data_IF_409186250223
#
_entry.id   IF_409186250223
#
_cell.length_a   1.000
_cell.length_b   1.000
_cell.length_c   1.000
_cell.angle_alpha   90.00
_cell.angle_beta   90.00
_cell.angle_gamma   90.00
#
_symmetry.space_group_name_H-M   'P 1'
#
loop_
_entity.id
_entity.type
_entity.pdbx_description
1 polymer ?
#
# COMPACT_ATOMS: atom_id res chain seq x y z
N UNK A 1 0.68 14.01 4.00
CA UNK A 1 2.26 13.79 4.60
C UNK A 1 2.62 12.63 4.08
N UNK A 2 4.18 12.51 4.08
CA UNK A 2 4.93 11.31 3.14
C UNK A 2 6.43 11.52 4.17
N UNK A 3 7.07 10.05 4.37
CA UNK A 3 8.55 9.74 4.72
C UNK A 3 9.03 8.84 3.57
N UNK A 4 9.96 9.43 3.12
CA UNK A 4 10.94 8.21 1.92
C UNK A 4 10.80 7.90 0.58
N UNK A 5 8.93 8.65 0.53
CA UNK A 5 8.35 8.84 -1.02
C UNK A 5 9.35 9.20 -1.78
N UNK A 6 9.56 8.71 -3.35
CA UNK A 6 10.92 9.68 -4.01
C UNK A 6 9.53 10.80 -4.76
N UNK A 7 10.12 11.66 -5.27
CA UNK A 7 9.42 12.70 -5.87
C UNK A 7 8.42 12.40 -6.93
N UNK A 8 7.41 12.74 -6.83
CA UNK A 8 6.30 12.29 -8.10
C UNK A 8 7.03 12.75 -9.22
N UNK A 9 6.70 12.03 -10.40
CA UNK A 9 6.98 12.32 -12.28
C UNK A 9 6.21 11.69 -12.45
N UNK A 10 6.10 12.33 -14.02
CA UNK A 10 5.24 11.85 -15.25
C UNK A 10 5.48 10.46 -15.54
N UNK A 11 4.31 9.77 -15.41
CA UNK A 11 4.35 8.10 -16.18
C UNK A 11 5.13 8.05 -17.50
N UNK A 12 6.25 7.46 -17.33
CA UNK A 12 6.97 6.60 -17.92
C UNK A 12 6.92 5.37 -18.36
N UNK A 13 7.49 4.80 -19.34
CA UNK A 13 7.87 3.10 -19.47
C UNK A 13 9.32 2.81 -19.88
N UNK A 14 10.08 2.52 -19.03
CA UNK A 14 11.39 2.68 -19.24
C UNK A 14 11.64 1.10 -20.50
N UNK A 15 12.40 1.25 -21.14
CA UNK A 15 12.75 -0.21 -22.01
C UNK A 15 14.33 -0.47 -21.92
N UNK A 16 14.31 -1.77 -21.81
CA UNK A 16 16.04 -2.04 -21.99
C UNK A 16 16.91 -2.00 -23.53
N UNK A 17 15.33 -2.26 -24.42
CA UNK A 17 16.02 -2.81 -25.34
C UNK A 17 15.01 -1.90 -26.76
N UNK A 18 15.46 -1.16 -27.76
CA UNK A 18 14.82 -1.42 -28.82
C UNK A 18 13.21 -2.16 -29.44
N UNK A 19 14.32 -3.42 -29.39
CA UNK A 19 12.81 -4.40 -29.29
C UNK A 19 11.82 -4.35 -28.31
N UNK A 20 12.34 -3.98 -27.31
CA UNK A 20 11.00 -3.88 -25.90
C UNK A 20 10.05 -2.52 -26.33
N UNK A 21 11.14 -1.94 -26.88
CA UNK A 21 9.94 -1.09 -27.27
C UNK A 21 9.30 -0.86 -28.26
N UNK A 22 9.87 -1.27 -29.27
CA UNK A 22 8.59 -1.67 -30.62
C UNK A 22 7.84 -2.88 -30.05
N UNK A 23 7.88 -3.68 -28.91
CA UNK A 23 6.77 -4.96 -28.75
C UNK A 23 6.06 -4.34 -27.39
N UNK A 24 6.31 -3.07 -26.66
CA UNK A 24 5.24 -2.02 -25.53
C UNK A 24 5.45 -3.45 -24.77
N UNK A 25 6.95 -4.14 -24.31
CA UNK A 25 7.04 -5.01 -23.13
C UNK A 25 8.48 -5.08 -22.70
N UNK A 26 8.30 -4.24 -21.34
CA UNK A 26 9.42 -4.31 -20.99
C UNK A 26 9.88 -5.34 -19.71
N UNK A 27 11.16 -5.78 -19.69
CA UNK A 27 11.89 -6.55 -18.81
C UNK A 27 12.24 -5.96 -17.74
N UNK A 28 12.25 -4.05 -17.84
CA UNK A 28 12.40 -3.49 -16.54
C UNK A 28 11.31 -3.09 -15.08
N UNK A 29 9.94 -4.28 -15.37
CA UNK A 29 9.33 -3.98 -15.04
C UNK A 29 9.01 -5.29 -14.51
N UNK A 30 8.06 -5.64 -12.97
CA UNK A 30 7.85 -6.63 -12.26
C UNK A 30 6.42 -6.41 -11.65
N UNK A 31 5.23 -7.39 -11.91
CA UNK A 31 4.25 -7.46 -11.58
C UNK A 31 3.96 -8.19 -10.19
N UNK A 32 3.39 -7.15 -9.01
CA UNK A 32 3.12 -7.74 -7.91
C UNK A 32 1.72 -7.96 -7.43
N UNK A 33 0.95 -7.48 -8.60
CA UNK A 33 -0.67 -7.86 -8.15
C UNK A 33 -1.24 -8.95 -8.51
N UNK A 34 -1.96 -9.91 -7.92
CA UNK A 34 -2.46 -11.18 -7.71
C UNK A 34 -3.03 -11.38 -5.72
N UNK A 35 -2.71 -12.50 -5.54
CA UNK A 35 -2.83 -12.83 -4.27
C UNK A 35 -2.18 -12.64 -3.23
N UNK A 36 -2.52 -11.47 -2.26
CA UNK A 36 -2.13 -11.13 -1.03
C UNK A 36 -1.95 -11.50 0.34
N UNK A 37 -1.65 -11.43 1.41
CA UNK A 37 -1.93 -12.35 2.56
C UNK A 37 -2.71 -11.23 2.92
N UNK A 38 -3.67 -10.95 3.46
CA UNK A 38 -4.96 -10.22 4.50
C UNK A 38 -4.96 -10.59 5.89
N UNK A 39 -5.44 -9.04 6.60
CA UNK A 39 -6.28 -9.15 7.73
C UNK A 39 -6.83 -7.60 7.98
N UNK A 40 -7.79 -7.84 8.17
CA UNK A 40 -8.84 -6.50 8.56
C UNK A 40 -9.14 -6.41 9.68
N UNK A 41 -8.88 -5.04 10.26
CA UNK A 41 -9.45 -4.37 11.67
C UNK A 41 -10.45 -3.46 11.58
N UNK A 42 -11.04 -3.01 12.62
CA UNK A 42 -12.46 -2.05 12.26
C UNK A 42 -11.50 -0.75 12.82
N UNK A 43 -10.48 -0.70 13.10
CA UNK A 43 -9.56 0.29 14.05
C UNK A 43 -8.00 -0.22 14.46
N UNK A 44 -7.40 1.14 14.63
CA UNK A 44 -5.56 0.45 14.98
C UNK A 44 -5.55 0.21 15.95
N UNK A 45 -6.69 -0.10 17.30
CA UNK A 45 -6.21 -0.80 18.28
C UNK A 45 -7.10 -2.49 18.74
N UNK A 46 -7.16 -2.60 17.58
CA UNK A 46 -7.96 -4.28 17.02
C UNK A 46 -6.96 -4.63 16.10
N UNK A 47 -6.30 -3.91 15.16
CA UNK A 47 -4.43 -4.51 13.83
C UNK A 47 -3.90 -5.38 14.66
N UNK A 48 -3.26 -6.36 14.15
CA UNK A 48 -2.16 -6.87 14.43
C UNK A 48 -1.03 -6.13 14.15
N UNK A 49 -0.35 -6.43 15.81
CA UNK A 49 0.79 -6.25 15.69
C UNK A 49 1.90 -6.89 15.39
N UNK A 50 3.01 -6.29 15.04
CA UNK A 50 4.75 -6.83 14.58
C UNK A 50 4.43 -7.49 13.43
N UNK A 51 3.14 -7.70 12.49
CA UNK A 51 3.52 -8.61 11.49
C UNK A 51 3.79 -8.22 10.33
N UNK A 52 4.94 -6.43 10.54
CA UNK A 52 5.75 -6.27 9.21
C UNK A 52 7.42 -7.48 9.62
N UNK A 53 7.35 -7.75 10.69
CA UNK A 53 8.29 -8.71 11.36
C UNK A 53 8.82 -10.16 10.17
N UNK A 54 10.08 -10.52 9.97
CA UNK A 54 10.19 -11.57 9.18
C UNK A 54 9.50 -13.16 9.90
N UNK A 55 10.01 -13.30 11.01
CA UNK A 55 9.57 -14.26 11.48
C UNK A 55 7.53 -14.69 11.85
N UNK A 56 7.26 -13.46 11.68
CA UNK A 56 5.99 -13.19 11.62
C UNK A 56 4.75 -14.47 10.80
N UNK A 57 4.16 -15.17 11.01
CA UNK A 57 3.45 -16.32 10.33
C UNK A 57 2.19 -15.66 10.57
N UNK A 58 1.70 -15.25 8.77
CA UNK A 58 0.16 -15.06 8.34
C UNK A 58 -0.26 -15.91 7.50
N UNK A 59 0.40 -17.00 7.32
CA UNK A 59 0.08 -17.99 6.48
C UNK A 59 -1.58 -18.70 6.88
N UNK A 60 -2.38 -18.45 7.95
CA UNK A 60 -3.47 -18.44 8.62
C UNK A 60 -4.55 -17.19 7.92
N UNK A 61 -3.91 -16.15 7.69
CA UNK A 61 -4.67 -14.71 7.06
C UNK A 61 -5.85 -15.26 5.79
N UNK A 62 -6.50 -14.34 5.33
CA UNK A 62 -7.18 -14.30 4.09
C UNK A 62 -6.12 -13.92 3.07
N UNK A 63 -6.66 -14.74 1.92
CA UNK A 63 -6.25 -14.24 0.38
C UNK A 63 -7.22 -13.30 0.23
N UNK A 64 -5.99 -11.92 -0.70
CA UNK A 64 -7.43 -10.92 -1.27
C UNK A 64 -6.79 -10.60 -2.25
N UNK A 65 -7.30 -10.37 -3.33
CA UNK A 65 -6.58 -9.92 -4.65
C UNK A 65 -6.01 -8.24 -4.58
N UNK A 66 -5.01 -7.95 -5.44
CA UNK A 66 -4.38 -6.49 -5.14
C UNK A 66 -4.71 -6.20 -6.94
N UNK A 67 -4.94 -5.63 -7.36
CA UNK A 67 -5.65 -4.42 -6.91
C UNK A 67 -7.21 -4.79 -6.60
N UNK A 68 -7.65 -4.19 -5.87
CA UNK A 68 -9.35 -4.75 -4.97
C UNK A 68 -9.88 -3.81 -4.37
N UNK A 69 -11.28 -3.07 -4.47
CA UNK A 69 -11.67 -2.30 -3.15
C UNK A 69 -12.18 -3.56 -2.12
N UNK A 70 -11.32 -3.55 -1.10
CA UNK A 70 -11.62 -4.32 0.36
C UNK A 70 -13.25 -4.69 0.53
N UNK A 71 -13.99 -3.33 0.13
CA UNK A 71 -15.41 -3.44 0.13
C UNK A 71 -16.11 -4.74 -0.49
N UNK A 72 -15.77 -4.62 -1.81
CA UNK A 72 -16.18 -5.62 -2.55
C UNK A 72 -15.56 -6.98 -2.73
N UNK A 73 -14.58 -7.14 -1.49
CA UNK A 73 -13.64 -8.76 -1.16
C UNK A 73 -14.77 -8.84 0.06
N UNK A 74 -15.20 -8.53 0.43
CA UNK A 74 -16.38 -8.77 1.72
C UNK A 74 -15.84 -8.36 3.24
N UNK A 75 -14.63 -7.15 3.33
CA UNK A 75 -14.34 -6.40 4.43
C UNK A 75 -14.98 -5.49 4.53
N UNK A 76 -15.67 -4.94 5.92
CA UNK A 76 -16.31 -3.91 5.89
C UNK A 76 -17.77 -3.30 4.95
N UNK A 77 -18.09 -2.18 4.86
CA UNK A 77 -18.67 -1.78 3.68
C UNK A 77 -18.64 -0.77 3.22
N UNK A 78 -19.14 -0.38 1.96
CA UNK A 78 -19.43 0.91 0.93
C UNK A 78 -19.82 2.21 1.84
N UNK A 79 -19.08 3.40 1.31
CA UNK A 79 -19.35 4.39 2.34
C UNK A 79 -19.69 5.28 1.73
N UNK A 80 -20.37 6.14 1.18
CA UNK A 80 -20.05 7.65 0.63
C UNK A 80 -21.13 8.13 1.14
N UNK A 81 -20.74 9.59 0.86
CA UNK A 81 -21.02 10.84 2.00
C UNK A 81 -20.55 12.27 1.01
N UNK A 82 -21.22 13.25 0.68
CA UNK A 82 -20.73 14.09 0.08
C UNK A 82 -20.99 15.62 0.49
N UNK A 83 -21.78 15.55 2.13
CA UNK A 83 -22.33 16.80 3.07
C UNK A 83 -21.89 16.52 4.50
N UNK A 84 -21.11 15.76 4.25
CA UNK A 84 -20.14 15.42 5.81
C UNK A 84 -18.91 14.50 5.94
N UNK A 85 -18.30 15.05 6.85
CA UNK A 85 -17.12 13.91 6.83
C UNK A 85 -17.46 12.46 7.00
N UNK A 86 -16.80 11.57 6.91
CA UNK A 86 -17.13 10.19 6.77
C UNK A 86 -17.64 9.55 8.51
N UNK A 87 -16.92 10.40 9.16
CA UNK A 87 -17.10 9.49 10.86
C UNK A 87 -18.46 10.76 11.40
N UNK A 88 -18.65 11.41 11.00
CA UNK A 88 -19.38 12.30 11.57
C UNK A 88 -20.26 12.14 12.55
N UNK A 89 -21.23 10.95 12.05
CA UNK A 89 -22.30 10.01 12.37
C UNK A 89 -21.74 9.11 13.40
N UNK A 90 -20.94 9.29 13.69
CA UNK A 90 -20.59 8.06 14.58
C UNK A 90 -18.84 8.66 15.84
N UNK A 91 -18.37 9.21 15.56
CA UNK A 91 -17.54 10.02 16.74
C UNK A 91 -17.90 11.57 15.85
N UNK A 92 -17.50 12.56 17.22
CA UNK A 92 -17.23 13.78 17.04
C UNK A 92 -15.95 14.08 16.98
N UNK A 93 -15.28 14.29 16.30
CA UNK A 93 -13.05 14.80 16.34
C UNK A 93 -13.52 16.21 15.88
N UNK A 94 -12.01 17.09 16.17
CA UNK A 94 -11.91 18.10 15.81
C UNK A 94 -11.15 17.91 14.37
N UNK A 95 -11.20 19.03 13.33
CA UNK A 95 -10.31 18.91 12.80
C UNK A 95 -8.76 19.12 12.49
N UNK A 96 -8.02 17.76 11.94
CA UNK A 96 -6.74 17.43 12.25
C UNK A 96 -6.59 16.13 13.35
N UNK A 97 -7.65 16.16 13.98
CA UNK A 97 -7.55 14.51 14.32
C UNK A 97 -8.29 13.71 13.41
N UNK A 98 -7.87 12.20 13.81
CA UNK A 98 -8.40 10.80 12.84
C UNK A 98 -9.55 10.82 14.25
N UNK A 99 -10.31 9.67 13.24
CA UNK A 99 -11.35 8.63 14.20
C UNK A 99 -10.34 7.73 14.67
N UNK A 100 -11.11 7.39 16.03
CA UNK A 100 -10.43 5.96 17.02
C UNK A 100 -11.21 4.78 16.99
N UNK A 101 -13.17 5.29 16.85
CA UNK A 101 -13.45 4.25 16.99
C UNK A 101 -14.01 3.13 16.29
N UNK A 102 -14.17 3.85 14.88
CA UNK A 102 -14.20 3.33 13.64
C UNK A 102 -12.83 3.99 12.96
N UNK A 103 -12.20 3.67 12.09
CA UNK A 103 -11.24 3.91 11.04
C UNK A 103 -10.14 2.38 10.74
N UNK A 104 -10.68 1.66 9.98
CA UNK A 104 -10.39 0.77 9.34
C UNK A 104 -8.74 0.70 9.04
N UNK A 105 -8.38 -0.35 9.35
CA UNK A 105 -7.41 -0.66 9.50
C UNK A 105 -6.74 -2.12 8.41
N UNK A 106 -5.87 -2.56 7.17
CA UNK A 106 -5.87 -3.13 6.65
C UNK A 106 -4.28 -3.69 6.39
N UNK A 107 -3.71 -4.61 6.69
CA UNK A 107 -2.28 -5.24 6.69
C UNK A 107 -2.67 -6.61 5.76
N UNK A 108 -1.19 -6.08 4.73
CA UNK A 108 -1.34 -6.95 3.38
C UNK A 108 0.03 -7.36 3.84
N UNK A 109 0.22 -8.73 3.29
CA UNK A 109 1.68 -9.55 3.05
C UNK A 109 1.85 -9.82 1.70
N UNK A 110 2.83 -9.76 1.56
CA UNK A 110 3.46 -10.23 -0.42
C UNK A 110 4.89 -11.23 -0.26
N UNK A 111 4.59 -12.20 -0.37
CA UNK A 111 6.15 -12.97 -1.04
C UNK A 111 6.51 -12.52 -2.31
N UNK A 112 7.87 -12.33 -2.54
CA UNK A 112 8.00 -11.92 -3.93
C UNK A 112 9.65 -12.18 -4.02
N UNK A 113 10.68 -12.58 -5.10
CA UNK A 113 11.90 -12.54 -5.66
C UNK A 113 11.67 -12.13 -6.57
N UNK A 114 12.66 -11.29 -6.55
CA UNK A 114 13.28 -10.59 -7.60
C UNK A 114 13.68 -10.95 -8.75
N UNK A 115 13.36 -10.87 -9.62
CA UNK A 115 13.93 -11.53 -11.16
C UNK A 115 15.30 -11.28 -11.41
N UNK A 116 16.16 -12.80 -12.25
CA UNK A 116 17.43 -12.32 -12.47
C UNK A 116 17.91 -11.35 -13.35
N UNK A 117 16.63 -10.55 -14.58
CA UNK A 117 16.82 -9.36 -15.09
C UNK A 117 16.82 -8.38 -13.97
N UNK A 118 16.22 -8.16 -12.95
CA UNK A 118 16.29 -7.01 -12.49
C UNK A 118 17.57 -7.33 -11.13
N UNK A 119 18.35 -8.24 -11.24
CA UNK A 119 19.59 -8.10 -10.45
C UNK A 119 20.00 -7.04 -10.24
N UNK A 120 20.92 -6.72 -9.21
CA UNK A 120 21.99 -5.49 -9.56
C UNK A 120 21.74 -3.95 -9.44
N UNK A 121 20.35 -3.91 -9.85
CA UNK A 121 19.64 -2.78 -10.52
C UNK A 121 19.03 -1.95 -9.05
N UNK A 122 18.84 -0.55 -9.54
CA UNK A 122 17.90 0.40 -8.47
C UNK A 122 16.48 -0.71 -8.67
N UNK A 123 16.06 -0.74 -7.44
CA UNK A 123 14.17 -1.16 -7.77
C UNK A 123 13.99 -0.50 -6.84
N UNK A 124 12.52 0.25 -7.22
CA UNK A 124 11.67 1.20 -7.13
C UNK A 124 10.43 0.19 -6.91
N UNK A 125 9.42 0.44 -5.67
CA UNK A 125 8.47 -0.28 -6.10
C UNK A 125 7.47 0.65 -5.97
N UNK A 126 6.16 0.97 -7.11
CA UNK A 126 5.05 2.01 -7.37
C UNK A 126 3.71 1.21 -6.84
N UNK A 127 3.07 2.13 -6.06
CA UNK A 127 1.72 1.60 -5.65
C UNK A 127 0.78 2.96 -6.48
N UNK A 128 -0.30 2.52 -7.18
CA UNK A 128 -0.42 3.44 -8.62
C UNK A 128 -2.18 3.99 -7.95
N UNK A 129 -2.04 3.12 -6.83
CA UNK A 129 -3.01 4.09 -5.90
C UNK A 129 -4.03 3.53 -4.60
N UNK A 130 -3.60 3.65 -3.14
CA UNK A 130 -3.85 3.37 -1.99
C UNK A 130 -4.57 3.75 -1.21
N UNK A 131 -6.12 3.90 -1.31
CA UNK A 131 -6.69 4.51 -0.33
C UNK A 131 -7.07 4.18 1.14
N UNK A 132 -6.89 5.40 2.20
CA UNK A 132 -6.15 6.51 1.76
C UNK A 132 -4.37 6.76 2.03
N UNK A 133 -4.12 6.25 3.52
CA UNK A 133 -2.50 6.25 3.79
C UNK A 133 -2.05 4.85 4.02
N UNK A 134 -1.06 5.12 3.83
CA UNK A 134 -0.31 3.50 4.03
C UNK A 134 1.30 4.06 4.55
N UNK A 135 1.31 2.36 5.11
CA UNK A 135 3.18 2.51 5.70
C UNK A 135 3.41 0.92 5.05
N UNK A 136 5.16 1.07 4.41
CA UNK A 136 5.45 -0.43 4.03
C UNK A 136 6.93 -0.44 4.80
N UNK A 137 6.90 -1.68 5.14
CA UNK A 137 8.09 -2.74 5.28
C UNK A 137 8.68 -3.51 4.65
N UNK A 138 9.66 -3.56 4.07
CA UNK A 138 10.45 -4.75 3.88
C UNK A 138 11.19 -5.31 4.47
N UNK A 139 11.51 -7.22 4.49
CA UNK A 139 12.21 -7.68 5.41
C UNK A 139 12.52 -7.18 6.86
N UNK A 140 11.33 -6.46 7.82
CA UNK A 140 11.04 -6.25 9.04
C UNK A 140 11.62 -4.85 9.27
N UNK A 141 12.18 -4.31 7.94
CA UNK A 141 12.76 -2.60 7.75
C UNK A 141 11.64 -1.85 7.67
N UNK A 142 10.85 -0.43 7.93
CA UNK A 142 10.42 0.17 7.66
C UNK A 142 11.44 0.78 6.03
N UNK A 143 10.21 1.30 5.41
CA UNK A 143 10.82 1.75 4.08
C UNK A 143 10.08 3.33 4.16
N UNK A 144 8.68 3.30 4.39
CA UNK A 144 8.31 4.83 4.00
C UNK A 144 6.68 4.82 4.55
N UNK A 145 5.69 6.01 4.24
CA UNK A 145 4.75 6.27 4.64
C UNK A 145 4.17 7.21 3.40
N UNK A 146 3.00 7.07 2.91
CA UNK A 146 2.46 7.91 2.26
C UNK A 146 1.10 8.33 2.73
N UNK A 147 0.20 9.17 2.32
CA UNK A 147 -1.09 9.57 2.19
C UNK A 147 -1.88 10.06 1.15
N UNK A 148 -0.86 10.18 0.18
CA UNK A 148 -1.51 10.24 -1.25
C UNK A 148 -2.13 9.46 -1.98
N UNK A 149 -3.59 9.24 -2.26
CA UNK A 149 -5.09 8.57 -2.89
C UNK A 149 -4.47 7.92 -4.68
N UNK A 150 -4.13 9.40 -4.90
CA UNK A 150 -4.49 9.97 -6.65
C UNK A 150 -2.97 9.73 -7.20
N UNK A 151 -1.65 10.16 -6.53
CA UNK A 151 -0.51 10.29 -7.36
C UNK A 151 -0.48 8.31 -7.11
N UNK A 152 0.48 8.38 -7.78
CA UNK A 152 1.53 7.01 -7.64
C UNK A 152 2.97 7.48 -6.09
N UNK A 153 2.54 6.18 -5.35
CA UNK A 153 3.54 6.09 -4.50
C UNK A 153 4.53 5.58 -4.23
N UNK A 154 5.95 6.23 -4.78
CA UNK A 154 6.93 5.13 -5.46
C UNK A 154 8.17 5.36 -4.09
N UNK A 155 8.76 4.30 -3.62
CA UNK A 155 9.86 4.17 -3.30
C UNK A 155 10.90 3.15 -3.21
N UNK A 156 12.24 3.74 -2.85
CA UNK A 156 13.16 3.28 -3.32
C UNK A 156 13.82 1.32 -2.47
N UNK A 157 13.51 0.61 -3.00
CA UNK A 157 14.05 -0.89 -1.71
C UNK A 157 15.29 -1.28 -2.30
N UNK A 158 16.03 -0.65 -2.99
CA UNK A 158 17.51 -1.44 -3.52
C UNK A 158 18.19 -1.96 -2.17
N UNK A 159 18.02 -1.12 -1.07
CA UNK A 159 19.05 -1.53 0.33
C UNK A 159 18.59 -2.44 1.50
N UNK A 160 16.96 -2.57 1.22
CA UNK A 160 15.64 -3.43 1.89
C UNK A 160 15.69 -5.00 1.29
N UNK A 161 16.43 -4.81 0.22
CA UNK A 161 15.97 -6.46 -0.82
C UNK A 161 17.38 -7.27 -0.51
N UNK A 162 16.96 -8.84 -0.39
CA UNK A 162 17.53 -9.61 0.21
C UNK A 162 17.75 -10.70 -1.05
N UNK A 163 18.57 -11.73 -1.37
CA UNK A 163 18.77 -12.86 -2.01
C UNK A 163 17.62 -13.62 -1.79
N UNK A 164 17.05 -14.03 -3.04
CA UNK A 164 15.67 -15.35 -2.72
C UNK A 164 14.18 -14.58 -2.56
N UNK A 165 13.60 -15.28 -1.37
CA UNK A 165 11.90 -14.96 -0.98
C UNK A 165 12.36 -13.41 -0.46
N UNK A 166 11.10 -12.58 -0.44
CA UNK A 166 11.76 -10.72 0.23
C UNK A 166 10.17 -10.98 1.02
N UNK A 167 9.88 -10.48 2.15
CA UNK A 167 8.50 -10.26 2.72
C UNK A 167 8.12 -8.68 2.63
N UNK A 168 7.07 -8.50 1.63
CA UNK A 168 6.91 -6.98 1.98
C UNK A 168 5.70 -7.14 2.57
N UNK A 169 5.73 -6.05 3.94
CA UNK A 169 4.14 -5.84 4.77
C UNK A 169 4.03 -4.53 4.29
N UNK A 170 2.58 -4.33 4.44
CA UNK A 170 1.75 -2.81 3.98
C UNK A 170 0.54 -2.99 5.42
N UNK A 171 0.71 -1.57 5.40
CA UNK A 171 -0.90 -1.32 6.08
C UNK A 171 -1.27 0.05 5.57
N UNK A 172 -2.52 -0.69 6.30
CA UNK A 172 -3.49 1.01 5.26
C UNK A 172 -4.35 1.32 6.15
N UNK A 173 -4.48 2.83 6.54
CA UNK A 173 -5.75 3.17 7.01
C UNK A 173 -6.33 3.92 6.10
N UNK A 174 -8.03 3.79 6.48
CA UNK A 174 -9.04 4.22 5.31
C UNK A 174 -8.94 5.89 5.97
N UNK A 175 -8.53 6.37 6.73
CA UNK A 175 -9.12 8.03 7.57
C UNK A 175 -7.54 8.12 7.76
N UNK A 176 -7.27 9.54 7.13
CA UNK A 176 -5.81 9.80 8.11
C UNK A 176 -5.79 11.15 8.41
N UNK A 177 -4.74 11.96 8.88
CA UNK A 177 -4.92 13.51 8.81
C UNK A 177 -5.37 14.44 7.17
N UNK A 178 -5.01 13.78 6.51
CA UNK A 178 -5.04 14.36 4.79
C UNK A 178 -6.57 13.99 4.61
N UNK A 179 -7.43 13.35 5.43
CA UNK A 179 -8.84 13.13 4.89
C UNK A 179 -9.73 14.23 5.31
N UNK A 180 -9.25 15.07 5.87
CA UNK A 180 -9.90 16.37 6.48
C UNK A 180 -9.32 17.72 5.32
N UNK A 181 -8.60 17.09 4.23
CA UNK A 181 -8.60 18.04 3.22
C UNK A 181 -8.48 17.52 1.55
N UNK A 182 -9.33 16.28 1.95
CA UNK A 182 -9.59 15.76 0.43
C UNK A 182 -10.93 16.18 0.35
N UNK A 183 -11.57 16.20 -1.39
CA UNK A 183 -12.81 17.14 -1.64
C UNK A 183 -13.89 15.41 -1.58
N UNK A 184 -14.77 15.85 -0.62
CA UNK A 184 -15.88 14.66 -0.54
C UNK A 184 -16.87 14.64 -1.21
N UNK A 185 -16.99 15.33 -2.53
CA UNK A 185 -17.75 15.61 -4.00
C UNK A 185 -17.88 13.96 -4.81
#
# INVERSE_FOLDING_TARGET
FEQNRLPAHSEHIAYATENERISQETSLRENLNGLWKFAYAKNMAHAIDGFEKVDFDCHTWDDIRVPAHIQMEGYGNPHYTNTTYPWDATEEINPGEIPEIFNPVASYVKYFTVPKRMEGKRIVISFQGVESGFALWLNGKYVGYSEDTFDASEFELTSFLKQGENKLAVRVWKWTSSSWCEDQD
#
